data_IF_322686685444
#
_entry.id   IF_322686685444
#
_cell.length_a   1.000
_cell.length_b   1.000
_cell.length_c   1.000
_cell.angle_alpha   90.00
_cell.angle_beta   90.00
_cell.angle_gamma   90.00
#
_symmetry.space_group_name_H-M   'P 1'
#
loop_
_entity.id
_entity.type
_entity.pdbx_description
1 polymer ?
#
# COMPACT_ATOMS: atom_id res chain seq x y z
N UNK A 1 -30.39 -24.24 -27.08
CA UNK A 1 -30.16 -22.84 -26.36
C UNK A 1 -28.76 -23.05 -25.33
N UNK A 2 -27.92 -22.38 -25.64
CA UNK A 2 -26.55 -22.37 -24.67
C UNK A 2 -26.29 -21.04 -24.32
N UNK A 3 -26.55 -21.33 -23.09
CA UNK A 3 -26.38 -20.21 -22.36
C UNK A 3 -24.66 -20.14 -21.91
N UNK A 4 -24.14 -19.08 -22.84
CA UNK A 4 -22.74 -18.75 -22.08
C UNK A 4 -22.91 -18.52 -20.98
N UNK A 5 -22.19 -18.56 -19.99
CA UNK A 5 -21.98 -18.27 -19.32
C UNK A 5 -20.82 -17.13 -19.21
N UNK A 6 -21.60 -15.93 -19.23
CA UNK A 6 -20.29 -14.94 -19.54
C UNK A 6 -19.67 -14.49 -18.35
N UNK A 7 -18.49 -15.35 -18.59
CA UNK A 7 -17.09 -15.24 -17.55
C UNK A 7 -16.38 -13.62 -17.02
N UNK A 8 -17.58 -12.93 -16.68
CA UNK A 8 -16.82 -11.47 -16.45
C UNK A 8 -15.65 -12.20 -16.13
N UNK A 9 -14.37 -12.66 -16.08
CA UNK A 9 -13.08 -12.85 -15.80
C UNK A 9 -12.61 -11.36 -15.35
N UNK A 10 -13.34 -10.54 -15.01
CA UNK A 10 -13.35 -9.60 -13.53
C UNK A 10 -12.91 -9.93 -12.23
N UNK A 11 -11.97 -11.04 -12.46
CA UNK A 11 -11.22 -11.75 -11.25
C UNK A 11 -10.27 -10.32 -10.69
N UNK A 12 -11.49 -9.56 -10.54
CA UNK A 12 -9.85 -8.55 -9.59
C UNK A 12 -9.63 -9.41 -8.45
N UNK A 13 -8.43 -9.36 -8.52
CA UNK A 13 -8.14 -10.40 -7.37
C UNK A 13 -8.28 -10.02 -6.43
N UNK A 14 -8.81 -10.71 -5.53
CA UNK A 14 -8.78 -9.88 -3.84
C UNK A 14 -7.34 -9.96 -3.34
N UNK A 15 -7.27 -8.75 -2.72
CA UNK A 15 -5.61 -8.99 -2.35
C UNK A 15 -5.92 -9.27 -1.23
N UNK A 16 -4.96 -10.13 -0.24
CA UNK A 16 -5.14 -10.91 0.87
C UNK A 16 -3.74 -9.98 1.80
N UNK A 17 -3.85 -9.14 2.58
CA UNK A 17 -2.74 -8.20 3.33
C UNK A 17 -2.35 -9.58 4.51
N UNK A 18 -1.30 -10.42 4.31
CA UNK A 18 -0.80 -11.58 5.18
C UNK A 18 0.71 -10.98 5.69
N UNK A 19 1.07 -11.76 6.31
CA UNK A 19 2.46 -11.43 7.41
C UNK A 19 3.82 -11.34 5.63
N UNK A 20 3.25 -12.44 5.24
CA UNK A 20 4.36 -12.24 3.77
C UNK A 20 4.20 -11.26 2.71
N UNK A 21 3.05 -10.44 2.73
CA UNK A 21 2.88 -9.59 1.81
C UNK A 21 3.70 -8.15 2.55
N UNK A 22 3.08 -8.29 4.04
CA UNK A 22 3.75 -6.91 5.13
C UNK A 22 5.02 -7.22 4.78
N UNK A 23 6.05 -8.30 5.14
CA UNK A 23 7.42 -8.63 4.99
C UNK A 23 8.00 -8.24 3.34
N UNK A 24 7.38 -8.89 2.36
CA UNK A 24 7.64 -8.19 0.84
C UNK A 24 7.30 -6.59 1.16
N UNK A 25 6.58 -5.56 1.54
CA UNK A 25 6.44 -4.35 1.30
C UNK A 25 7.53 -4.43 2.29
N UNK A 26 8.56 -4.05 3.18
CA UNK A 26 9.06 -3.72 4.27
C UNK A 26 10.56 -4.22 3.90
N UNK A 27 10.68 -5.16 3.05
CA UNK A 27 11.97 -6.07 2.70
C UNK A 27 12.04 -4.93 0.84
N UNK A 28 10.68 -4.53 0.61
CA UNK A 28 11.04 -3.67 -0.71
C UNK A 28 12.17 -2.91 -0.88
N UNK A 29 13.20 -2.79 -1.96
CA UNK A 29 14.24 -2.19 -2.43
C UNK A 29 13.55 -0.81 -2.77
N UNK A 30 12.10 -0.71 -3.25
CA UNK A 30 11.40 0.58 -3.28
C UNK A 30 11.09 1.15 -1.92
N UNK A 31 10.91 2.56 -1.85
CA UNK A 31 10.51 3.10 -0.40
C UNK A 31 8.77 3.41 -1.06
N UNK A 32 8.42 3.77 -2.31
CA UNK A 32 7.17 3.89 -2.58
C UNK A 32 6.73 2.66 -3.18
N UNK A 33 5.35 1.39 -3.29
CA UNK A 33 4.72 0.50 -3.28
C UNK A 33 3.18 1.29 -3.61
N UNK A 34 2.76 0.27 -4.55
CA UNK A 34 1.73 0.56 -4.78
C UNK A 34 0.79 -0.73 -5.18
N UNK A 35 -0.54 -1.04 -4.58
CA UNK A 35 -1.31 -1.88 -4.36
C UNK A 35 -2.48 -1.82 -5.16
N UNK A 36 -2.74 -2.87 -6.02
CA UNK A 36 -3.77 -2.48 -7.18
C UNK A 36 -4.81 -3.60 -6.67
N UNK A 37 -5.99 -2.36 -6.47
CA UNK A 37 -7.04 -3.05 -5.88
C UNK A 37 -8.20 -2.61 -5.95
N UNK A 38 -9.94 -3.21 -6.76
CA UNK A 38 -10.80 -2.59 -6.46
C UNK A 38 -11.38 -2.50 -5.25
N UNK A 39 -11.10 -3.06 -3.85
CA UNK A 39 -11.35 -2.89 -2.94
C UNK A 39 -10.40 -2.10 -1.90
N UNK A 40 -10.44 -1.02 -2.17
CA UNK A 40 -9.32 -0.48 -0.95
C UNK A 40 -9.52 -0.66 0.46
N UNK A 41 -10.77 -0.19 0.45
CA UNK A 41 -11.34 -0.10 1.84
C UNK A 41 -11.00 -1.31 2.57
N UNK A 42 -11.47 -2.68 1.66
CA UNK A 42 -10.78 -4.20 2.77
C UNK A 42 -9.21 -4.18 2.51
N UNK A 43 -8.48 -3.53 1.70
CA UNK A 43 -7.44 -3.50 2.01
C UNK A 43 -6.85 -2.98 3.33
N UNK A 44 -7.32 -1.79 3.32
CA UNK A 44 -7.14 -0.86 4.20
C UNK A 44 -7.51 -1.69 6.26
N UNK A 45 -8.77 -2.69 5.89
CA UNK A 45 -9.43 -3.21 7.06
C UNK A 45 -8.23 -4.02 7.49
N UNK A 46 -7.66 -5.34 6.44
CA UNK A 46 -6.65 -6.11 6.51
C UNK A 46 -5.54 -5.59 7.39
N UNK A 47 -5.03 -4.51 7.07
CA UNK A 47 -4.28 -3.56 7.34
C UNK A 47 -4.07 -3.75 8.66
N UNK A 48 -5.25 -2.75 9.18
CA UNK A 48 -5.65 -2.55 10.79
C UNK A 48 -5.30 -3.97 11.39
N UNK A 49 -6.01 -4.77 11.07
CA UNK A 49 -6.10 -6.15 11.40
C UNK A 49 -4.88 -6.77 11.85
N UNK A 50 -3.85 -6.59 10.69
CA UNK A 50 -2.32 -6.88 11.20
C UNK A 50 -1.52 -6.23 11.97
N UNK A 51 -2.17 -4.82 11.65
CA UNK A 51 -1.35 -3.48 12.66
C UNK A 51 -1.96 -4.02 14.71
N UNK A 52 -3.09 -4.65 14.63
CA UNK A 52 -3.57 -4.88 15.76
C UNK A 52 -3.14 -6.27 16.76
N UNK A 53 -2.37 -7.38 15.60
CA UNK A 53 -2.69 -8.45 15.87
C UNK A 53 -1.37 -8.35 16.09
N UNK A 54 -0.18 -7.46 15.07
CA UNK A 54 1.50 -7.71 15.48
C UNK A 54 1.82 -6.75 16.21
N UNK A 55 1.25 -5.58 16.43
CA UNK A 55 1.87 -4.19 16.79
C UNK A 55 2.79 -3.59 16.06
N UNK A 56 2.54 -3.64 14.88
CA UNK A 56 3.53 -3.15 13.33
C UNK A 56 2.72 -1.80 13.38
N UNK A 57 3.81 -0.78 13.14
CA UNK A 57 3.54 0.78 13.02
C UNK A 57 2.51 0.95 11.59
N UNK A 58 1.19 0.65 11.36
CA UNK A 58 0.92 1.48 10.36
C UNK A 58 0.10 2.23 10.51
N UNK A 59 0.08 3.53 9.31
CA UNK A 59 -0.18 4.76 9.17
C UNK A 59 -1.40 4.82 8.38
N UNK A 60 -2.53 5.37 8.48
CA UNK A 60 -3.72 5.57 6.93
C UNK A 60 -3.42 7.22 6.98
N UNK A 61 -3.40 7.75 6.04
CA UNK A 61 -3.89 9.09 5.31
C UNK A 61 -5.23 9.53 5.05
N UNK A 62 -6.23 9.91 5.29
CA UNK A 62 -7.34 10.79 4.59
C UNK A 62 -6.82 12.22 4.60
N UNK A 63 -7.64 13.09 3.62
CA UNK A 63 -7.50 14.47 3.09
C UNK A 63 -8.02 15.14 4.55
N UNK A 64 -9.40 14.88 4.78
CA UNK A 64 -10.19 15.35 5.99
C UNK A 64 -9.03 15.43 6.89
N UNK A 65 -8.55 13.70 7.58
CA UNK A 65 -8.39 13.69 8.62
C UNK A 65 -6.87 13.39 8.95
N UNK A 66 -6.14 13.79 7.82
CA UNK A 66 -4.39 13.56 8.05
C UNK A 66 -4.20 12.23 8.48
N UNK A 67 -2.85 11.97 8.50
CA UNK A 67 -2.40 10.67 9.05
C UNK A 67 -2.91 10.61 10.21
N UNK A 68 -3.40 9.19 10.58
CA UNK A 68 -3.79 8.38 11.72
C UNK A 68 -2.95 6.94 11.84
N UNK A 69 -2.90 6.44 13.13
CA UNK A 69 -2.17 4.95 13.40
C UNK A 69 -3.88 4.04 13.05
N UNK A 70 -3.42 3.11 12.22
CA UNK A 70 -4.17 1.72 12.81
C UNK A 70 -4.66 1.27 13.81
N UNK A 71 -2.94 1.13 14.17
CA UNK A 71 -3.00 0.67 15.57
C UNK A 71 -3.75 0.51 17.02
N UNK A 72 -3.47 2.07 16.78
CA UNK A 72 -4.04 3.36 18.04
C UNK A 72 -4.58 4.16 17.44
N UNK A 73 -6.02 4.14 17.93
CA UNK A 73 -7.26 5.08 17.61
C UNK A 73 -7.49 6.33 18.05
N UNK A 74 -6.32 6.86 18.73
CA UNK A 74 -6.30 8.24 19.35
C UNK A 74 -4.91 8.83 18.68
N UNK A 75 -3.91 8.02 17.90
CA UNK A 75 -3.07 8.69 17.72
C UNK A 75 -3.08 9.15 16.25
N UNK A 76 -2.68 10.55 16.44
CA UNK A 76 -3.07 11.06 15.16
C UNK A 76 -1.61 12.09 14.85
N UNK A 77 -1.01 12.40 13.62
CA UNK A 77 -0.34 13.59 13.36
C UNK A 77 -0.76 14.65 12.92
N UNK A 78 -0.56 15.71 14.13
CA UNK A 78 -1.34 17.11 13.98
C UNK A 78 -0.44 17.83 12.75
N UNK A 79 -1.75 18.40 11.70
CA UNK A 79 -0.78 18.99 10.76
C UNK A 79 -0.97 18.69 9.17
N UNK A 80 -1.24 17.69 9.26
CA UNK A 80 -1.12 16.24 8.60
C UNK A 80 -2.05 16.00 7.09
N UNK A 81 -3.13 17.21 7.38
CA UNK A 81 -4.64 16.89 6.69
C UNK A 81 -3.88 17.21 4.95
N UNK A 82 -2.91 18.00 4.29
CA UNK A 82 -2.80 18.46 3.25
C UNK A 82 -1.83 17.22 3.07
N UNK A 83 -1.87 16.82 2.23
CA UNK A 83 -1.04 15.54 1.26
C UNK A 83 0.31 15.93 1.12
N UNK A 84 0.97 17.47 0.96
CA UNK A 84 2.42 17.50 0.88
C UNK A 84 2.82 17.86 2.77
N UNK A 85 2.11 18.40 3.33
CA UNK A 85 2.43 18.49 4.96
C UNK A 85 2.59 16.53 5.38
N UNK A 86 1.71 15.83 5.07
CA UNK A 86 1.67 14.66 5.55
C UNK A 86 3.24 14.31 4.61
N UNK A 87 3.48 14.43 3.52
CA UNK A 87 4.52 13.57 2.90
C UNK A 87 5.62 14.37 3.52
N UNK A 88 6.10 15.70 3.99
CA UNK A 88 6.69 16.07 4.67
C UNK A 88 6.95 15.46 5.85
N UNK A 89 5.97 15.49 6.81
CA UNK A 89 6.10 14.29 7.94
C UNK A 89 6.52 13.56 8.00
N UNK A 90 6.09 12.23 6.71
CA UNK A 90 6.57 10.83 6.45
C UNK A 90 8.34 11.16 6.08
N UNK A 91 9.04 12.22 5.33
CA UNK A 91 10.40 12.50 4.55
C UNK A 91 11.06 12.40 5.96
N UNK A 92 10.93 12.98 7.12
CA UNK A 92 11.31 13.79 8.62
C UNK A 92 11.25 12.89 9.43
N UNK A 93 10.30 11.76 9.47
CA UNK A 93 10.19 11.14 10.33
C UNK A 93 11.48 10.29 10.81
N UNK A 94 12.10 9.97 11.91
CA UNK A 94 12.86 9.13 12.10
C UNK A 94 12.77 7.52 12.29
N UNK A 95 11.35 7.39 12.13
CA UNK A 95 10.73 5.85 12.58
C UNK A 95 10.12 4.94 11.59
N UNK A 96 9.73 3.83 11.75
CA UNK A 96 9.76 2.52 10.81
C UNK A 96 8.20 2.68 10.63
N UNK A 97 7.79 2.83 9.13
CA UNK A 97 6.77 3.28 9.45
C UNK A 97 6.08 2.60 8.20
N UNK A 98 4.78 2.23 7.67
CA UNK A 98 4.04 2.17 6.51
C UNK A 98 2.99 3.18 6.76
N UNK A 99 2.94 3.88 5.96
CA UNK A 99 1.97 4.62 4.95
C UNK A 99 0.95 4.33 4.12
N UNK A 100 -0.38 4.26 4.40
CA UNK A 100 -1.41 4.08 3.11
C UNK A 100 -1.98 5.23 2.84
N UNK A 101 -2.05 5.31 1.51
CA UNK A 101 -2.77 6.57 0.89
C UNK A 101 -3.84 5.75 0.26
N UNK A 102 -4.70 6.67 0.13
CA UNK A 102 -6.26 5.93 -0.80
C UNK A 102 -6.25 7.27 -1.48
N UNK A 103 -6.70 6.74 -2.77
CA UNK A 103 -7.45 7.82 -3.82
C UNK A 103 -6.34 9.75 -3.77
N UNK A 104 -5.16 8.81 -3.90
CA UNK A 104 -4.05 9.83 -4.12
C UNK A 104 -3.76 10.46 -5.74
N UNK A 105 -4.67 10.15 -6.41
CA UNK A 105 -4.50 10.42 -8.21
C UNK A 105 -4.17 11.58 -8.25
N UNK A 106 -5.52 12.65 -7.48
CA UNK A 106 -5.52 14.32 -7.51
C UNK A 106 -4.30 15.06 -6.88
N UNK A 107 -3.71 13.96 -6.34
CA UNK A 107 -2.67 14.90 -5.28
C UNK A 107 -0.95 14.43 -6.08
N UNK A 108 -0.84 13.57 -7.08
CA UNK A 108 0.22 13.50 -7.82
C UNK A 108 0.68 14.44 -8.69
N UNK A 109 1.05 15.97 -8.31
CA UNK A 109 1.42 17.47 -8.95
C UNK A 109 2.06 18.02 -7.99
N UNK A 110 3.06 19.04 -8.67
CA UNK A 110 3.83 18.74 -7.55
C UNK A 110 3.04 20.38 -6.83
N UNK A 111 3.68 20.54 -5.12
CA UNK A 111 5.26 19.97 -4.96
C UNK A 111 5.00 17.87 -4.38
N UNK A 112 3.91 17.71 -4.16
CA UNK A 112 3.67 16.27 -3.89
C UNK A 112 4.69 15.26 -4.50
N UNK A 113 5.04 15.57 -5.96
CA UNK A 113 5.74 14.74 -6.75
C UNK A 113 7.14 15.04 -6.51
N UNK A 114 7.34 15.89 -6.28
CA UNK A 114 9.00 15.99 -5.87
C UNK A 114 9.34 15.81 -4.16
N UNK A 115 7.98 15.80 -3.48
CA UNK A 115 8.55 14.98 -1.92
C UNK A 115 8.40 13.80 -2.25
N UNK A 116 7.74 12.95 -2.53
CA UNK A 116 7.96 11.23 -3.10
C UNK A 116 9.00 11.18 -3.66
N UNK A 117 9.80 11.85 -4.66
CA UNK A 117 10.96 11.69 -5.22
C UNK A 117 12.02 11.58 -3.96
N UNK A 118 11.95 12.39 -3.00
CA UNK A 118 12.55 12.65 -2.09
C UNK A 118 12.67 11.90 -1.35
N UNK A 119 11.79 11.36 -0.91
CA UNK A 119 11.21 10.32 -0.22
C UNK A 119 11.54 8.55 -0.70
N UNK A 120 11.37 8.45 -1.79
CA UNK A 120 11.89 7.24 -2.81
C UNK A 120 13.71 6.82 -2.81
N UNK A 121 14.63 8.39 -2.80
CA UNK A 121 15.31 8.31 -3.26
C UNK A 121 16.36 8.30 -1.59
N UNK A 122 15.40 8.70 -0.66
CA UNK A 122 15.90 8.64 0.80
C UNK A 122 16.39 7.08 1.35
N UNK A 123 17.62 7.32 1.76
CA UNK A 123 17.88 5.76 2.68
C UNK A 123 17.88 5.87 4.10
N UNK A 124 16.47 5.42 4.56
CA UNK A 124 16.32 5.74 6.11
C UNK A 124 16.49 4.08 6.50
N UNK A 125 17.76 3.75 7.33
CA UNK A 125 17.85 2.92 8.67
C UNK A 125 16.45 2.05 8.79
N UNK A 126 15.77 3.16 9.23
CA UNK A 126 14.53 2.87 9.76
C UNK A 126 13.14 2.18 8.86
N UNK A 127 13.07 2.17 7.75
CA UNK A 127 12.45 1.88 6.53
C UNK A 127 11.09 2.15 6.92
N UNK A 128 10.99 3.47 5.97
CA UNK A 128 9.29 4.14 5.93
C UNK A 128 8.92 3.80 4.54
N UNK A 129 8.01 3.26 4.70
CA UNK A 129 7.16 3.38 3.13
C UNK A 129 5.81 3.89 3.19
N UNK A 130 5.41 4.42 1.60
CA UNK A 130 4.74 4.51 1.15
C UNK A 130 3.67 3.83 0.12
N UNK A 131 2.93 3.32 0.82
CA UNK A 131 2.02 2.39 0.23
C UNK A 131 0.48 2.99 -0.63
N UNK A 132 0.53 2.89 -2.11
CA UNK A 132 -0.60 3.53 -2.34
C UNK A 132 -1.30 2.42 -2.89
N UNK A 133 -2.75 2.73 -2.31
CA UNK A 133 -3.76 1.53 -2.55
C UNK A 133 -5.11 2.04 -3.11
N UNK A 134 -5.18 1.39 -4.28
CA UNK A 134 -6.30 1.54 -5.22
C UNK A 134 -6.46 1.14 -6.50
N UNK A 135 -6.97 1.02 -7.63
CA UNK A 135 -7.63 0.17 -8.41
C UNK A 135 -6.62 0.80 -9.77
N UNK A 136 -6.87 2.29 -9.70
CA UNK A 136 -5.98 3.08 -11.18
C UNK A 136 -4.98 4.09 -10.37
N UNK A 137 -3.73 3.36 -10.32
CA UNK A 137 -2.78 4.17 -10.25
C UNK A 137 -1.94 4.18 -11.09
N UNK A 138 -2.03 6.04 -11.49
CA UNK A 138 -1.31 6.04 -12.68
C UNK A 138 0.02 7.10 -11.73
N UNK A 139 1.26 6.61 -12.24
CA UNK A 139 2.44 7.55 -11.71
C UNK A 139 2.80 8.42 -12.79
N UNK A 140 3.75 9.69 -12.37
CA UNK A 140 3.86 10.63 -13.50
C UNK A 140 4.55 10.34 -13.92
N UNK A 141 5.36 10.45 -14.84
CA UNK A 141 6.10 10.12 -15.95
C UNK A 141 7.89 10.13 -15.30
N UNK A 142 8.63 8.96 -14.99
CA UNK A 142 9.46 9.15 -14.30
C UNK A 142 9.65 8.39 -12.85
N UNK A 143 8.44 8.41 -12.63
CA UNK A 143 8.11 7.71 -11.33
C UNK A 143 7.66 6.86 -11.42
N UNK A 144 7.42 5.98 -12.17
CA UNK A 144 6.44 4.30 -12.19
C UNK A 144 7.88 3.45 -11.73
N UNK A 145 9.57 3.97 -12.10
CA UNK A 145 10.50 3.13 -11.76
C UNK A 145 11.02 3.20 -10.24
N UNK A 146 10.88 4.14 -9.63
CA UNK A 146 10.69 4.09 -8.36
C UNK A 146 9.49 3.51 -7.83
N UNK A 147 8.76 2.92 -8.07
CA UNK A 147 7.61 2.20 -7.43
C UNK A 147 7.59 1.12 -7.54
N UNK A 148 7.59 0.14 -6.68
CA UNK A 148 6.99 -1.17 -6.65
C UNK A 148 5.61 -1.73 -6.75
N UNK A 149 5.03 -2.24 -8.18
CA UNK A 149 3.98 -2.60 -7.88
C UNK A 149 3.41 -3.79 -7.17
N UNK A 150 2.68 -4.01 -6.54
CA UNK A 150 2.41 -5.44 -6.75
C UNK A 150 0.55 -5.71 -6.63
N UNK A 151 0.38 -6.72 -7.16
CA UNK A 151 -1.04 -7.37 -7.50
C UNK A 151 -1.24 -8.60 -7.02
N UNK A 152 -2.42 -8.84 -7.23
CA UNK A 152 -2.96 -10.16 -6.29
C UNK A 152 -1.95 -10.78 -6.46
N UNK A 153 -1.79 -11.66 -7.98
CA UNK A 153 -0.95 -12.69 -8.30
C UNK A 153 0.60 -12.11 -7.75
N UNK A 154 0.58 -11.59 -7.53
CA UNK A 154 2.41 -11.50 -6.63
C UNK A 154 1.62 -11.60 -5.41
N UNK A 155 0.94 -11.49 -4.82
CA UNK A 155 0.71 -11.54 -3.58
C UNK A 155 0.11 -13.00 -3.31
N UNK A 156 -0.52 -13.59 -4.15
CA UNK A 156 -0.64 -15.15 -4.27
C UNK A 156 0.72 -16.41 -4.46
N UNK A 157 1.58 -15.84 -4.28
CA UNK A 157 3.13 -16.21 -4.55
C UNK A 157 3.63 -17.76 -3.54
N UNK A 158 2.42 -18.42 -3.13
CA UNK A 158 2.63 -19.58 -2.56
C UNK A 158 1.49 -20.34 -2.37
N UNK A 159 0.70 -20.44 -3.87
CA UNK A 159 -0.19 -21.88 -4.18
C UNK A 159 0.34 -22.87 -2.95
N UNK A 160 -1.28 -23.61 -2.41
CA UNK A 160 -0.51 -24.57 -1.25
C UNK A 160 -0.57 -25.91 -2.31
N UNK A 161 0.75 -26.38 -2.32
CA UNK A 161 0.93 -27.83 -2.74
C UNK A 161 0.34 -28.74 -1.96
N UNK A 162 -0.18 -29.31 -2.78
CA UNK A 162 -0.95 -31.22 -2.49
C UNK A 162 0.08 -31.55 -1.75
N UNK A 163 -0.69 -32.89 -1.15
CA UNK A 163 0.70 -33.72 -0.32
C UNK A 163 1.82 -34.59 -0.71
N UNK A 164 0.86 -34.80 -2.13
CA UNK A 164 1.79 -35.13 -3.37
C UNK A 164 2.65 -34.28 -4.22
N UNK A 165 2.83 -33.64 -4.04
CA UNK A 165 3.91 -31.91 -4.57
C UNK A 165 3.04 -31.78 -6.09
N UNK A 166 2.07 -32.23 -6.21
CA UNK A 166 1.38 -31.20 -7.40
C UNK A 166 0.41 -29.97 -6.52
N UNK A 167 0.66 -28.97 -7.57
CA UNK A 167 0.04 -27.55 -7.17
C UNK A 167 -1.87 -27.73 -7.37
N UNK A 168 -2.24 -27.19 -6.57
CA UNK A 168 -3.91 -27.11 -6.36
C UNK A 168 -3.90 -25.61 -7.63
N UNK A 169 -4.80 -27.17 -8.68
CA UNK A 169 -5.66 -25.93 -9.48
C UNK A 169 -6.54 -24.92 -9.17
#
# INVERSE_FOLDING_TARGET
>A
MQIHPTINASTTGEVFVTPALFDRIVQSAQNLVAIRTANAEDVIAQFRLLALRTGQSVYYWQEDAGIASLRDRDVRVPGSKRASDALRYILQSPQFGIYLFTDFAEHLRPPNTGLLRQIARSRSVAGRKIVFVGDAIEMPEGMDVLVEAISHQAADGARPRLRDGRWVV
#
